data_IF_177563239975
#
_entry.id   IF_177563239975
#
_cell.length_a   1.000
_cell.length_b   1.000
_cell.length_c   1.000
_cell.angle_alpha   90.00
_cell.angle_beta   90.00
_cell.angle_gamma   90.00
#
_symmetry.space_group_name_H-M   'P 1'
#
loop_
_entity.id
_entity.type
_entity.pdbx_description
1 polymer ?
#
# COMPACT_ATOMS: atom_id res chain seq x y z
N UNK A 1 -8.88 16.18 -1.81
CA UNK A 1 -9.99 15.92 -0.32
C UNK A 1 -9.64 17.67 0.29
N UNK A 2 -10.74 18.07 0.62
CA UNK A 2 -11.04 19.21 0.72
C UNK A 2 -11.89 19.72 2.38
N UNK A 3 -11.01 20.46 3.04
CA UNK A 3 -10.73 20.07 4.87
C UNK A 3 -12.19 21.27 5.60
N UNK A 4 -12.39 20.85 6.56
CA UNK A 4 -13.25 21.90 7.71
C UNK A 4 -12.27 22.05 8.89
N UNK A 5 -11.83 23.01 9.85
CA UNK A 5 -11.70 22.89 11.11
C UNK A 5 -11.60 24.06 11.57
N UNK A 6 -12.47 24.56 12.55
CA UNK A 6 -12.61 24.86 13.58
C UNK A 6 -11.44 25.12 14.96
N UNK A 7 -10.78 26.11 15.19
CA UNK A 7 -9.77 26.07 16.23
C UNK A 7 -10.25 26.58 17.28
N UNK A 8 -9.93 26.46 18.53
CA UNK A 8 -10.14 27.14 20.17
C UNK A 8 -9.28 26.63 20.86
N UNK A 9 -7.85 26.94 21.72
CA UNK A 9 -7.01 26.90 22.45
C UNK A 9 -7.39 26.29 24.03
N UNK A 10 -6.57 25.98 24.26
CA UNK A 10 -5.77 26.05 25.39
C UNK A 10 -6.75 25.46 26.80
N UNK A 11 -6.43 24.58 28.21
CA UNK A 11 -4.81 24.53 28.57
C UNK A 11 -4.62 23.39 29.38
N UNK A 12 -3.53 22.83 29.92
CA UNK A 12 -2.92 21.71 30.78
C UNK A 12 -3.31 21.90 32.31
N UNK A 13 -3.39 20.20 32.60
CA UNK A 13 -2.83 19.60 33.82
C UNK A 13 -3.20 18.16 34.32
N UNK A 14 -1.99 17.44 35.29
CA UNK A 14 -2.23 15.91 34.97
C UNK A 14 -2.51 15.19 36.76
N UNK A 15 -2.23 13.76 36.57
CA UNK A 15 -2.06 13.18 38.10
C UNK A 15 -3.32 12.71 38.03
N UNK A 16 -2.98 11.01 38.00
CA UNK A 16 -2.27 10.17 38.72
C UNK A 16 -2.51 8.86 38.50
N UNK A 17 -0.84 7.54 38.67
CA UNK A 17 -1.09 6.47 38.94
C UNK A 17 -1.48 5.33 40.05
N UNK A 18 -2.62 4.44 39.35
CA UNK A 18 -3.12 3.47 40.52
C UNK A 18 -2.64 2.07 39.60
N UNK A 19 -1.52 1.29 40.17
CA UNK A 19 -1.12 -0.21 40.13
C UNK A 19 -2.05 -1.19 39.89
N UNK A 20 -3.01 -2.17 39.40
CA UNK A 20 -2.83 -3.60 39.47
C UNK A 20 -2.30 -4.27 38.66
N UNK A 21 -2.18 -5.52 39.49
CA UNK A 21 -1.40 -7.11 39.25
C UNK A 21 -2.03 -7.94 38.78
N UNK A 22 -1.34 -8.90 37.72
CA UNK A 22 -2.11 -9.72 37.24
C UNK A 22 -2.43 -11.26 37.92
N UNK A 23 -3.35 -11.77 37.27
CA UNK A 23 -4.20 -13.23 37.80
C UNK A 23 -3.03 -14.11 36.88
N UNK A 24 -2.60 -15.09 37.27
CA UNK A 24 -2.67 -16.10 36.50
C UNK A 24 -3.51 -17.34 36.35
N UNK A 25 -3.77 -18.00 35.01
CA UNK A 25 -4.49 -19.55 35.14
C UNK A 25 -3.96 -19.83 33.94
N UNK A 26 -3.08 -21.24 33.90
CA UNK A 26 -3.29 -22.38 33.63
C UNK A 26 -2.91 -22.78 31.87
N UNK A 27 -1.87 -23.65 32.21
CA UNK A 27 -1.62 -24.16 30.79
C UNK A 27 -2.60 -25.61 31.05
N UNK A 28 -3.02 -26.04 29.62
CA UNK A 28 -3.02 -27.90 29.31
C UNK A 28 -2.63 -28.08 27.98
N UNK A 29 -1.76 -28.72 27.89
CA UNK A 29 -0.87 -29.63 27.09
C UNK A 29 -1.56 -30.55 27.10
N UNK A 30 -2.09 -31.65 26.21
CA UNK A 30 -0.89 -32.21 24.62
C UNK A 30 -1.98 -32.97 23.71
N UNK A 31 -0.99 -32.99 22.88
CA UNK A 31 -0.75 -33.85 21.43
C UNK A 31 -1.16 -35.37 21.38
N UNK A 32 -0.88 -35.71 19.98
CA UNK A 32 -1.11 -35.57 18.70
C UNK A 32 -1.45 -36.73 18.18
N UNK A 33 -1.22 -36.67 16.48
CA UNK A 33 -1.26 -37.31 15.19
C UNK A 33 -2.12 -37.83 14.43
N UNK A 34 -2.15 -37.54 13.13
CA UNK A 34 -0.95 -39.16 12.64
C UNK A 34 -0.78 -37.89 11.00
N UNK A 35 0.16 -38.00 10.55
CA UNK A 35 0.69 -37.66 9.17
C UNK A 35 1.05 -39.08 8.59
N UNK A 36 0.47 -39.01 6.83
CA UNK A 36 0.84 -39.99 5.99
C UNK A 36 0.00 -39.36 4.57
N UNK A 37 0.19 -39.34 3.46
CA UNK A 37 0.92 -40.60 2.54
C UNK A 37 1.74 -39.33 1.46
N UNK A 38 2.85 -39.44 1.21
CA UNK A 38 3.70 -39.10 -0.39
C UNK A 38 4.39 -39.83 -1.50
N UNK A 39 4.54 -38.99 -2.61
CA UNK A 39 4.98 -40.56 -3.37
C UNK A 39 4.16 -40.36 -4.54
N UNK A 40 4.37 -39.48 -5.83
CA UNK A 40 5.26 -40.11 -6.69
C UNK A 40 5.24 -38.72 -7.82
N UNK A 41 6.48 -38.10 -8.27
CA UNK A 41 7.03 -38.90 -9.21
C UNK A 41 8.59 -37.82 -9.76
N UNK A 42 9.74 -38.52 -9.28
CA UNK A 42 11.16 -38.05 -9.79
C UNK A 42 11.22 -38.65 -10.90
N UNK A 43 11.21 -37.97 -12.04
CA UNK A 43 12.22 -38.46 -12.96
C UNK A 43 12.44 -37.26 -14.60
N UNK A 44 13.71 -37.11 -14.51
CA UNK A 44 13.85 -35.96 -15.47
C UNK A 44 14.21 -34.15 -15.33
N UNK A 45 15.43 -34.42 -14.34
CA UNK A 45 16.01 -33.19 -14.74
C UNK A 45 17.38 -33.31 -14.05
N UNK A 46 18.00 -34.58 -15.62
CA UNK A 46 19.50 -34.56 -15.41
C UNK A 46 19.49 -34.88 -16.86
N UNK A 47 19.59 -34.05 -17.62
CA UNK A 47 20.46 -33.36 -18.61
C UNK A 47 20.73 -31.93 -19.05
N UNK A 48 21.17 -30.57 -18.80
CA UNK A 48 21.30 -29.85 -19.36
C UNK A 48 22.31 -29.27 -18.76
N UNK A 49 23.82 -29.72 -18.14
CA UNK A 49 24.91 -28.94 -17.43
C UNK A 49 26.22 -29.57 -18.38
N UNK A 50 26.49 -29.13 -19.10
CA UNK A 50 27.61 -29.23 -20.14
C UNK A 50 27.95 -28.86 -21.32
N UNK A 51 27.51 -26.95 -21.38
CA UNK A 51 28.43 -26.58 -22.60
C UNK A 51 28.48 -24.63 -21.95
N UNK A 52 29.75 -24.55 -21.58
CA UNK A 52 30.02 -22.96 -21.88
C UNK A 52 31.28 -22.36 -21.58
N UNK A 53 32.70 -23.08 -22.28
CA UNK A 53 33.81 -22.36 -21.75
C UNK A 53 33.73 -20.90 -22.90
N UNK A 54 34.73 -20.11 -22.39
CA UNK A 54 35.28 -18.98 -22.95
C UNK A 54 34.13 -18.20 -23.82
N UNK A 55 34.32 -16.97 -23.76
CA UNK A 55 34.50 -15.83 -24.55
C UNK A 55 33.17 -14.69 -24.93
N UNK A 56 33.61 -13.57 -24.39
CA UNK A 56 32.22 -12.68 -24.69
C UNK A 56 31.82 -12.00 -23.22
N UNK A 57 32.32 -11.15 -22.57
CA UNK A 57 32.23 -10.01 -21.13
C UNK A 57 30.85 -9.52 -21.62
N UNK A 58 29.88 -9.31 -22.67
CA UNK A 58 28.78 -8.39 -22.89
C UNK A 58 27.57 -8.93 -23.24
N UNK A 59 26.76 -9.91 -23.00
CA UNK A 59 26.06 -10.29 -23.42
C UNK A 59 25.14 -11.33 -21.92
N UNK A 60 25.63 -11.76 -20.98
CA UNK A 60 25.10 -12.51 -20.28
C UNK A 60 24.09 -11.74 -18.86
N UNK A 61 23.79 -10.19 -18.78
CA UNK A 61 22.93 -9.89 -18.35
C UNK A 61 22.13 -8.95 -18.38
N UNK A 62 21.80 -8.86 -19.15
CA UNK A 62 20.19 -8.51 -19.91
C UNK A 62 18.89 -9.18 -19.84
N UNK A 63 18.19 -9.13 -19.38
CA UNK A 63 16.71 -9.53 -18.56
C UNK A 63 15.59 -8.98 -19.87
N UNK A 64 14.60 -10.39 -20.28
CA UNK A 64 13.38 -10.07 -20.66
C UNK A 64 12.16 -9.49 -19.44
N UNK A 65 12.16 -8.51 -19.63
CA UNK A 65 10.81 -7.79 -19.43
C UNK A 65 9.62 -7.56 -19.66
N UNK A 66 8.46 -7.48 -19.23
CA UNK A 66 7.37 -6.83 -19.79
C UNK A 66 6.82 -6.15 -18.72
N UNK A 67 5.76 -5.27 -19.30
CA UNK A 67 5.38 -3.88 -18.87
C UNK A 67 4.07 -3.41 -19.38
N UNK A 68 3.05 -3.19 -18.54
CA UNK A 68 1.89 -2.57 -19.39
C UNK A 68 2.15 -1.07 -19.40
N UNK A 69 1.91 -0.52 -20.90
CA UNK A 69 2.32 0.35 -21.11
C UNK A 69 1.01 1.56 -21.49
N UNK A 70 1.15 2.50 -22.06
CA UNK A 70 -0.05 3.51 -22.58
C UNK A 70 1.27 4.87 -23.27
N UNK A 71 0.57 4.70 -24.13
CA UNK A 71 1.15 6.33 -25.19
C UNK A 71 0.28 7.00 -25.02
N UNK A 72 -0.79 7.19 -24.77
CA UNK A 72 -1.96 8.08 -24.87
C UNK A 72 -2.64 7.88 -23.77
N UNK A 73 -3.38 9.09 -23.26
CA UNK A 73 -4.69 8.79 -21.97
C UNK A 73 -5.81 8.53 -22.34
N UNK A 74 -6.44 7.63 -21.66
CA UNK A 74 -7.90 7.23 -22.08
C UNK A 74 -8.32 6.26 -21.18
N UNK A 75 -9.41 5.32 -21.54
CA UNK A 75 -9.70 4.30 -20.51
C UNK A 75 -8.41 3.30 -20.41
N UNK A 76 -8.44 2.71 -19.43
CA UNK A 76 -7.33 2.09 -19.02
C UNK A 76 -7.32 0.76 -19.90
N UNK A 77 -8.74 0.47 -20.41
CA UNK A 77 -9.07 -0.96 -21.63
C UNK A 77 -8.63 -0.69 -22.91
N UNK A 78 -8.68 0.77 -23.04
CA UNK A 78 -8.48 0.93 -24.57
C UNK A 78 -7.22 1.37 -24.79
N UNK A 79 -6.17 1.85 -24.14
CA UNK A 79 -5.28 2.68 -24.17
C UNK A 79 -3.93 1.65 -23.64
N UNK A 80 -4.25 0.91 -22.40
CA UNK A 80 -3.06 -0.18 -21.97
C UNK A 80 -3.20 -1.19 -23.13
N UNK A 81 -1.37 -1.68 -23.18
CA UNK A 81 -0.91 -2.72 -23.77
C UNK A 81 0.28 -3.10 -23.07
N UNK A 82 0.47 -4.86 -23.29
CA UNK A 82 1.19 -5.31 -22.79
C UNK A 82 3.11 -5.03 -24.18
N UNK A 83 3.66 -4.65 -23.86
CA UNK A 83 5.38 -4.61 -24.01
C UNK A 83 5.97 -5.36 -23.23
N UNK A 84 6.84 -6.37 -24.20
CA UNK A 84 7.78 -6.94 -23.98
C UNK A 84 9.09 -6.18 -24.51
N UNK A 85 9.78 -6.25 -23.63
CA UNK A 85 11.27 -5.40 -23.92
C UNK A 85 12.43 -6.14 -23.38
N UNK A 86 13.60 -5.91 -23.64
CA UNK A 86 14.63 -6.18 -22.63
C UNK A 86 15.43 -5.29 -21.91
N UNK A 87 15.67 -5.36 -20.79
CA UNK A 87 16.45 -4.30 -19.56
C UNK A 87 17.64 -4.71 -19.04
N UNK A 88 18.55 -3.92 -19.50
CA UNK A 88 19.86 -3.55 -19.54
C UNK A 88 19.99 -3.22 -17.36
N UNK A 89 21.91 -3.77 -17.46
CA UNK A 89 21.84 -4.01 -16.05
C UNK A 89 22.05 -2.64 -15.67
N UNK A 90 21.45 -2.26 -14.30
CA UNK A 90 21.30 -1.20 -13.18
C UNK A 90 22.95 -0.56 -13.62
N UNK A 91 22.86 1.21 -13.68
CA UNK A 91 24.04 2.03 -13.82
C UNK A 91 24.40 2.15 -12.02
N UNK A 92 25.37 2.68 -12.20
CA UNK A 92 26.17 2.61 -10.77
C UNK A 92 25.74 3.08 -9.48
N UNK A 93 24.07 4.13 -9.96
CA UNK A 93 23.15 4.83 -8.61
C UNK A 93 21.88 3.75 -8.78
N UNK A 94 22.14 2.74 -9.66
CA UNK A 94 20.52 2.11 -9.81
C UNK A 94 20.54 0.84 -9.23
N UNK A 95 19.38 0.68 -9.00
CA UNK A 95 19.09 -1.21 -8.49
C UNK A 95 17.92 -1.47 -9.13
N UNK A 96 18.05 -2.80 -10.12
CA UNK A 96 17.63 -3.56 -10.20
C UNK A 96 16.40 -4.47 -9.41
N UNK A 97 15.50 -4.41 -9.86
CA UNK A 97 14.52 -5.56 -9.32
C UNK A 97 13.20 -5.94 -9.68
N UNK A 98 12.79 -7.17 -9.29
CA UNK A 98 11.57 -8.01 -9.69
C UNK A 98 10.45 -7.23 -8.77
N UNK A 99 9.47 -7.02 -9.60
CA UNK A 99 7.98 -7.02 -8.89
C UNK A 99 7.72 -8.18 -8.58
N UNK A 100 7.09 -8.21 -7.26
CA UNK A 100 6.27 -9.35 -6.82
C UNK A 100 4.87 -9.48 -6.99
N UNK A 101 4.63 -8.09 -6.60
CA UNK A 101 3.41 -7.52 -6.84
C UNK A 101 2.86 -6.19 -6.79
N UNK A 102 2.17 -5.88 -7.33
CA UNK A 102 1.51 -3.49 -7.38
C UNK A 102 0.07 -4.40 -7.49
N UNK A 103 -0.72 -2.97 -6.97
CA UNK A 103 -2.02 -3.11 -7.06
C UNK A 103 -2.69 -2.11 -7.76
N UNK A 104 -3.70 -2.34 -8.12
CA UNK A 104 -4.80 -1.42 -8.80
C UNK A 104 -5.26 -0.24 -8.14
N UNK A 105 -4.87 0.88 -8.03
CA UNK A 105 -5.40 2.10 -6.96
C UNK A 105 -6.10 2.74 -8.09
N UNK A 106 -7.37 3.83 -7.16
CA UNK A 106 -7.97 5.19 -8.10
C UNK A 106 -7.07 6.22 -9.00
N UNK A 107 -5.84 5.81 -7.91
CA UNK A 107 -5.04 7.17 -8.67
C UNK A 107 -3.80 6.65 -9.62
N UNK A 108 -4.03 5.39 -10.09
CA UNK A 108 -3.09 4.69 -11.11
C UNK A 108 -3.98 4.91 -12.27
N UNK A 109 -5.76 4.37 -12.49
CA UNK A 109 -6.60 4.45 -12.94
C UNK A 109 -6.53 6.19 -13.70
N UNK A 110 -6.62 7.26 -12.42
CA UNK A 110 -6.76 8.61 -13.12
C UNK A 110 -5.60 8.54 -14.03
N UNK A 111 -4.55 8.78 -13.78
CA UNK A 111 -3.29 8.70 -13.80
C UNK A 111 -3.38 8.63 -15.70
N UNK A 112 -3.75 7.09 -15.79
CA UNK A 112 -3.77 6.83 -17.19
C UNK A 112 -4.60 7.44 -18.09
N UNK A 113 -5.95 7.65 -17.03
CA UNK A 113 -7.11 8.85 -17.81
C UNK A 113 -6.54 9.96 -18.19
N UNK A 114 -5.55 10.36 -17.80
CA UNK A 114 -5.25 11.94 -17.68
C UNK A 114 -5.81 12.84 -17.29
N UNK A 115 -6.43 12.97 -16.02
CA UNK A 115 -7.02 13.31 -15.38
C UNK A 115 -6.45 13.47 -13.78
N UNK A 116 -5.52 13.00 -13.38
CA UNK A 116 -4.47 12.99 -12.42
C UNK A 116 -3.39 13.95 -12.29
N UNK A 117 -2.49 14.89 -11.51
CA UNK A 117 -2.04 15.77 -11.81
C UNK A 117 -0.57 15.33 -11.74
N UNK A 118 0.01 14.63 -11.61
CA UNK A 118 1.16 13.60 -11.45
C UNK A 118 1.02 12.69 -12.46
N UNK A 119 1.95 13.54 -13.71
CA UNK A 119 1.81 12.69 -14.98
C UNK A 119 3.21 12.14 -15.43
N UNK A 120 3.59 10.70 -14.97
CA UNK A 120 4.44 9.93 -15.31
C UNK A 120 5.12 10.69 -16.83
N UNK A 121 6.47 10.47 -16.80
CA UNK A 121 6.85 10.59 -18.13
C UNK A 121 6.68 9.66 -19.58
N UNK A 122 6.80 10.24 -20.10
CA UNK A 122 6.69 9.35 -21.46
C UNK A 122 7.69 8.73 -22.05
N UNK A 123 8.62 7.81 -21.97
CA UNK A 123 9.53 7.95 -22.47
C UNK A 123 9.48 6.34 -24.15
N UNK A 124 10.80 6.82 -24.59
CA UNK A 124 11.29 5.02 -26.04
C UNK A 124 11.95 4.31 -25.02
N UNK A 125 12.59 4.59 -23.71
CA UNK A 125 13.73 3.76 -23.37
C UNK A 125 13.23 2.33 -23.40
N UNK A 126 12.24 1.93 -23.37
CA UNK A 126 11.32 0.31 -23.21
C UNK A 126 11.77 -0.18 -24.10
N UNK A 127 11.73 0.97 -26.03
CA UNK A 127 11.82 0.15 -26.69
C UNK A 127 13.75 -0.13 -27.22
N UNK A 128 14.78 0.50 -26.35
CA UNK A 128 16.15 0.21 -26.51
C UNK A 128 16.41 -0.42 -25.78
N UNK A 129 17.62 -1.46 -26.37
CA UNK A 129 18.30 -2.22 -25.26
C UNK A 129 19.28 -1.40 -24.59
N UNK A 130 19.75 -0.30 -25.38
CA UNK A 130 21.06 1.05 -25.02
C UNK A 130 20.43 1.22 -23.24
N UNK A 131 21.70 1.74 -22.79
CA UNK A 131 21.49 2.43 -21.51
C UNK A 131 20.85 3.75 -21.87
N UNK A 132 19.81 4.43 -20.72
CA UNK A 132 19.18 5.24 -20.87
C UNK A 132 19.89 6.95 -20.89
N UNK A 133 21.70 6.98 -20.91
CA UNK A 133 22.79 7.75 -21.37
C UNK A 133 22.65 8.13 -22.45
N UNK A 134 22.19 6.87 -23.43
CA UNK A 134 22.48 7.12 -25.15
C UNK A 134 21.56 6.45 -25.73
N UNK A 135 20.12 7.28 -25.99
CA UNK A 135 19.07 7.01 -26.36
C UNK A 135 19.77 6.76 -28.16
N UNK A 136 19.45 5.74 -29.01
CA UNK A 136 19.42 5.20 -30.21
C UNK A 136 18.34 5.68 -30.67
N UNK A 137 17.81 6.62 -31.66
CA UNK A 137 16.38 7.47 -31.92
C UNK A 137 16.05 6.59 -32.75
N UNK A 138 16.17 4.84 -32.82
CA UNK A 138 15.91 4.34 -34.40
C UNK A 138 14.12 3.78 -34.15
N UNK A 139 13.77 3.98 -33.24
CA UNK A 139 12.48 3.21 -32.99
C UNK A 139 11.64 4.46 -33.51
N UNK A 140 10.34 3.80 -34.80
CA UNK A 140 9.69 4.60 -35.23
C UNK A 140 8.09 4.45 -34.19
N UNK A 141 8.47 3.74 -32.90
CA UNK A 141 7.37 3.77 -32.05
C UNK A 141 7.05 4.65 -30.92
N UNK A 142 6.29 5.21 -30.45
CA UNK A 142 5.44 6.41 -30.01
C UNK A 142 6.18 6.22 -28.10
N UNK A 143 6.66 7.15 -27.94
CA UNK A 143 6.95 7.14 -26.70
C UNK A 143 5.60 6.67 -25.04
N UNK A 144 6.04 5.58 -24.30
CA UNK A 144 5.33 5.21 -23.33
C UNK A 144 5.70 5.42 -22.32
N UNK A 145 4.30 5.25 -21.28
CA UNK A 145 4.34 5.34 -19.82
C UNK A 145 4.04 3.93 -19.48
N UNK A 146 4.82 3.46 -18.25
CA UNK A 146 4.27 2.40 -17.15
C UNK A 146 2.96 2.61 -16.69
N UNK A 147 2.17 1.47 -16.12
CA UNK A 147 0.87 1.54 -15.49
C UNK A 147 1.32 1.27 -14.05
N UNK A 148 0.64 2.21 -12.69
CA UNK A 148 0.78 2.19 -11.17
C UNK A 148 2.00 2.45 -10.80
N UNK A 149 1.46 2.93 -9.66
CA UNK A 149 2.64 3.76 -8.57
C UNK A 149 2.58 3.11 -7.26
N UNK A 150 2.32 2.02 -7.03
CA UNK A 150 2.62 1.23 -5.53
C UNK A 150 3.00 -0.30 -5.90
N UNK A 151 3.80 -0.93 -5.02
CA UNK A 151 4.24 -2.02 -5.07
C UNK A 151 5.52 -2.79 -4.52
N UNK A 152 5.67 -3.61 -4.21
CA UNK A 152 6.89 -4.59 -3.56
C UNK A 152 7.25 -5.34 -4.63
N UNK A 153 8.81 -5.13 -4.62
CA UNK A 153 10.11 -5.83 -5.28
C UNK A 153 11.45 -6.31 -4.55
N UNK A 154 11.51 -7.56 -5.22
CA UNK A 154 12.98 -7.78 -4.60
C UNK A 154 14.12 -7.51 -5.63
N UNK A 155 14.84 -7.03 -4.69
CA UNK A 155 16.33 -6.83 -5.32
C UNK A 155 17.25 -8.10 -6.26
N UNK A 156 17.62 -7.62 -7.37
CA UNK A 156 17.84 -8.74 -8.51
C UNK A 156 19.62 -8.45 -8.61
N UNK A 157 19.56 -6.77 -9.42
CA UNK A 157 21.01 -6.99 -9.05
C UNK A 157 21.04 -5.28 -8.74
N UNK A 158 22.50 -4.68 -8.66
CA UNK A 158 22.77 -3.45 -7.55
C UNK A 158 23.98 -2.84 -8.34
N UNK A 159 23.61 -1.63 -8.63
CA UNK A 159 24.97 -0.78 -9.37
C UNK A 159 26.08 -0.47 -8.26
N UNK A 160 26.74 -0.36 -8.80
CA UNK A 160 28.41 0.02 -7.60
C UNK A 160 27.99 0.94 -6.64
N UNK A 161 27.58 2.16 -6.50
CA UNK A 161 27.33 3.18 -5.88
C UNK A 161 26.02 3.11 -5.13
N UNK A 162 24.81 1.99 -5.65
CA UNK A 162 23.67 1.61 -4.62
C UNK A 162 24.28 0.38 -3.48
N UNK A 163 25.29 0.26 -3.85
CA UNK A 163 25.88 -1.53 -3.15
C UNK A 163 26.24 -1.05 -1.69
N UNK A 164 26.55 0.46 -1.15
CA UNK A 164 26.50 0.77 0.21
C UNK A 164 25.31 1.03 0.85
N UNK A 165 23.84 0.50 0.10
CA UNK A 165 22.82 0.77 0.84
C UNK A 165 21.72 -0.13 0.49
N UNK A 166 21.82 -0.91 -0.60
CA UNK A 166 21.21 -2.38 -1.45
C UNK A 166 21.83 -3.26 -1.37
N UNK A 167 21.90 -4.82 -1.44
CA UNK A 167 22.31 -5.71 -1.11
C UNK A 167 21.19 -6.34 -2.52
N UNK A 168 21.49 -7.41 -3.42
CA UNK A 168 20.48 -8.64 -3.97
C UNK A 168 20.18 -9.43 -2.96
N UNK A 169 18.88 -9.42 -2.91
CA UNK A 169 17.76 -10.59 -1.90
C UNK A 169 17.26 -9.45 -1.01
N UNK A 170 17.61 -8.07 -0.85
CA UNK A 170 16.31 -7.21 -0.08
C UNK A 170 15.22 -6.80 -0.91
N UNK A 171 14.13 -7.01 -0.08
CA UNK A 171 12.85 -6.67 -0.43
C UNK A 171 12.99 -5.16 -0.20
N UNK A 172 12.11 -4.09 -1.41
CA UNK A 172 11.96 -2.76 -1.52
C UNK A 172 9.88 -2.55 -2.00
N UNK A 173 10.00 -1.34 -1.27
CA UNK A 173 8.78 -0.60 -1.95
C UNK A 173 9.51 0.86 -2.62
N UNK A 174 8.42 1.02 -3.33
CA UNK A 174 8.20 2.77 -4.15
C UNK A 174 8.78 3.97 -3.11
N UNK A 175 9.28 4.17 -3.36
CA UNK A 175 9.61 5.68 -2.31
C UNK A 175 9.35 6.49 -3.02
N UNK A 176 9.07 6.91 -4.42
CA UNK A 176 8.25 8.02 -5.09
C UNK A 176 6.90 7.29 -5.93
N UNK A 177 6.10 8.32 -6.12
CA UNK A 177 4.99 7.94 -6.99
C UNK A 177 5.76 8.03 -8.89
N UNK A 178 5.28 7.83 -9.69
CA UNK A 178 5.24 8.20 -11.07
C UNK A 178 5.94 7.19 -11.54
N UNK A 179 6.83 6.35 -10.97
CA UNK A 179 7.60 5.15 -11.42
C UNK A 179 7.24 4.14 -12.50
N UNK A 180 6.04 3.84 -12.03
CA UNK A 180 4.93 2.68 -12.96
C UNK A 180 5.70 1.51 -12.62
N UNK A 181 4.41 0.67 -11.72
CA UNK A 181 5.06 -0.91 -11.32
C UNK A 181 4.31 -1.93 -11.57
N UNK A 182 3.52 -1.59 -12.77
CA UNK A 182 2.90 -2.72 -13.56
C UNK A 182 3.99 -2.97 -14.69
N UNK A 183 4.79 -3.73 -14.69
CA UNK A 183 5.80 -4.65 -15.33
C UNK A 183 6.55 -5.56 -14.37
N UNK A 184 7.09 -6.84 -15.15
CA UNK A 184 8.31 -7.54 -14.15
C UNK A 184 9.34 -7.34 -13.58
N UNK A 185 9.87 -6.21 -14.53
CA UNK A 185 11.32 -5.72 -13.75
C UNK A 185 11.32 -4.30 -14.09
N UNK A 186 12.34 -3.56 -13.21
CA UNK A 186 12.50 -2.37 -13.30
C UNK A 186 14.42 -2.07 -12.88
N UNK A 187 14.97 -0.99 -13.35
CA UNK A 187 16.10 -0.35 -12.94
C UNK A 187 15.43 1.24 -12.57
N UNK A 188 15.40 1.17 -11.18
CA UNK A 188 15.17 2.41 -10.45
C UNK A 188 16.16 2.96 -9.48
N UNK A 189 16.30 4.59 -9.80
CA UNK A 189 17.66 5.25 -8.81
C UNK A 189 17.48 4.51 -7.27
N UNK A 190 18.49 4.36 -6.45
CA UNK A 190 18.51 3.82 -5.22
C UNK A 190 17.60 4.66 -4.10
N UNK A 191 17.74 5.92 -4.66
CA UNK A 191 16.61 6.98 -3.92
C UNK A 191 15.19 7.08 -3.88
N UNK A 192 14.79 6.17 -5.06
CA UNK A 192 13.71 5.92 -4.97
C UNK A 192 12.68 4.57 -4.48
N UNK A 193 13.48 4.32 -3.93
CA UNK A 193 13.14 2.92 -3.93
C UNK A 193 13.65 2.89 -1.77
N UNK A 194 12.57 2.21 -1.15
CA UNK A 194 12.52 1.90 0.33
C UNK A 194 12.81 0.71 0.65
N UNK A 195 13.60 0.19 1.35
CA UNK A 195 14.03 -1.47 1.75
C UNK A 195 13.50 -1.43 2.82
N UNK A 196 12.82 -2.60 3.00
CA UNK A 196 11.79 -3.15 4.05
C UNK A 196 12.53 -3.83 4.85
N UNK A 197 12.82 -3.22 6.39
CA UNK A 197 13.98 -3.37 7.29
C UNK A 197 13.02 -5.00 8.04
N UNK A 198 12.14 -5.00 7.77
CA UNK A 198 10.80 -5.92 8.85
C UNK A 198 11.20 -7.17 8.35
N UNK A 199 11.71 -7.71 7.45
CA UNK A 199 11.79 -9.26 7.01
C UNK A 199 12.57 -9.55 7.34
N UNK A 200 14.28 -8.82 8.38
CA UNK A 200 15.10 -9.64 8.57
C UNK A 200 15.17 -9.75 10.03
N UNK A 201 13.96 -9.34 10.59
CA UNK A 201 13.98 -9.41 12.13
C UNK A 201 13.03 -10.66 12.30
N UNK A 202 12.00 -11.25 11.59
CA UNK A 202 11.05 -12.14 11.92
C UNK A 202 11.43 -13.32 11.65
N UNK A 203 13.15 -13.98 11.95
CA UNK A 203 12.96 -15.14 11.17
C UNK A 203 14.16 -15.69 12.97
N UNK A 204 14.20 -14.46 13.54
CA UNK A 204 15.11 -15.22 15.09
C UNK A 204 13.97 -15.14 16.07
N UNK A 205 13.06 -16.24 15.96
CA UNK A 205 12.63 -16.57 17.62
C UNK A 205 11.36 -16.15 17.81
N UNK A 206 10.54 -14.89 16.84
CA UNK A 206 9.30 -14.42 17.06
C UNK A 206 8.11 -15.14 15.91
N UNK A 207 6.88 -15.34 16.21
CA UNK A 207 5.72 -15.31 15.78
C UNK A 207 5.59 -14.73 13.96
N UNK A 208 5.62 -16.39 13.08
CA UNK A 208 5.23 -15.97 11.50
C UNK A 208 4.76 -15.37 10.88
N UNK A 209 4.75 -14.27 11.70
CA UNK A 209 3.60 -12.97 11.12
C UNK A 209 4.56 -12.16 10.25
N UNK A 210 5.61 -12.90 9.55
CA UNK A 210 6.47 -12.26 8.27
C UNK A 210 4.93 -11.13 7.38
N UNK A 211 5.31 -9.97 6.91
CA UNK A 211 4.58 -9.40 6.14
C UNK A 211 4.41 -9.74 5.00
N UNK A 212 3.20 -10.26 3.93
CA UNK A 212 3.31 -11.15 3.24
C UNK A 212 3.20 -10.01 1.65
N UNK A 213 3.08 -10.30 0.72
CA UNK A 213 3.49 -9.60 -0.34
C UNK A 213 2.36 -8.43 -0.65
N UNK A 214 0.86 -9.01 -0.04
CA UNK A 214 -0.24 -8.47 -0.50
C UNK A 214 -0.06 -6.98 0.70
N UNK A 215 0.46 -7.01 1.95
CA UNK A 215 0.73 -6.05 2.91
C UNK A 215 1.53 -5.33 2.36
N UNK A 216 2.86 -5.77 2.25
CA UNK A 216 3.89 -5.30 1.28
C UNK A 216 3.73 -4.14 -0.12
N UNK A 217 3.04 -4.82 -0.70
CA UNK A 217 2.67 -4.51 -2.34
C UNK A 217 1.47 -3.13 -2.00
N UNK A 218 0.81 -2.87 -0.83
CA UNK A 218 -0.68 -2.01 -0.58
C UNK A 218 0.25 -1.20 1.07
N UNK A 219 1.10 -0.84 1.40
CA UNK A 219 1.98 -0.50 2.19
C UNK A 219 2.29 1.14 2.18
N UNK A 220 2.68 1.75 1.01
CA UNK A 220 2.95 3.12 1.18
C UNK A 220 1.98 3.65 0.98
N UNK A 221 1.07 3.38 -0.08
CA UNK A 221 -0.18 4.26 -0.21
C UNK A 221 -1.27 4.55 0.66
N UNK A 222 -2.21 3.35 1.48
CA UNK A 222 -3.47 3.26 2.12
C UNK A 222 -2.98 3.22 3.30
N UNK A 223 -2.42 2.43 4.37
CA UNK A 223 -2.15 2.66 5.39
C UNK A 223 -1.54 4.15 5.83
N UNK A 224 -0.20 4.12 5.01
CA UNK A 224 0.27 5.80 5.15
C UNK A 224 -0.74 7.37 5.10
N UNK A 225 -1.71 7.11 3.74
CA UNK A 225 -2.70 7.94 4.43
C UNK A 225 -3.49 7.84 5.44
N UNK A 226 -4.23 6.48 6.03
CA UNK A 226 -4.45 7.27 7.09
C UNK A 226 -3.72 7.22 8.47
N UNK A 227 -2.81 6.63 8.34
CA UNK A 227 -2.11 7.22 9.54
C UNK A 227 -1.14 8.82 9.45
N UNK A 228 -1.20 8.94 8.52
CA UNK A 228 -0.99 11.04 8.34
C UNK A 228 -2.26 11.39 8.55
N UNK A 229 -3.78 11.39 8.20
CA UNK A 229 -4.75 11.94 8.34
C UNK A 229 -4.35 11.80 10.01
N UNK A 230 -4.53 10.74 10.76
CA UNK A 230 -4.93 10.56 11.83
C UNK A 230 -3.52 11.22 12.57
N UNK A 231 -2.68 11.40 12.16
CA UNK A 231 -1.38 12.59 13.36
C UNK A 231 -1.61 13.90 13.18
N UNK A 232 -1.34 14.44 11.52
CA UNK A 232 -0.88 15.48 11.05
C UNK A 232 -1.95 16.73 11.02
N UNK A 233 -3.31 17.03 11.85
CA UNK A 233 -4.34 17.44 11.40
C UNK A 233 -4.32 17.91 12.79
N UNK A 234 -4.76 17.24 13.32
CA UNK A 234 -5.26 17.64 15.16
C UNK A 234 -4.41 16.79 16.11
N UNK A 235 -4.05 17.38 17.29
CA UNK A 235 -3.91 16.36 17.94
C UNK A 235 -4.74 15.62 18.52
N UNK A 236 -5.13 13.83 18.67
CA UNK A 236 -5.71 13.56 19.16
C UNK A 236 -5.32 12.33 20.30
N UNK A 237 -5.98 12.48 21.16
CA UNK A 237 -5.58 11.57 22.76
C UNK A 237 -6.48 10.57 22.61
N UNK A 238 -6.60 9.52 23.74
CA UNK A 238 -6.97 8.29 23.93
C UNK A 238 -8.77 8.75 24.31
N UNK A 239 -9.34 8.47 23.19
CA UNK A 239 -11.07 8.73 23.63
C UNK A 239 -11.57 9.32 22.90
N UNK A 240 -10.80 10.40 21.75
CA UNK A 240 -10.83 10.99 21.23
C UNK A 240 -12.32 10.76 20.26
N UNK A 241 -12.81 11.39 19.55
CA UNK A 241 -13.58 10.83 18.40
C UNK A 241 -13.23 11.30 16.72
N UNK A 242 -13.17 10.53 15.78
CA UNK A 242 -13.12 11.02 14.48
C UNK A 242 -14.23 10.10 13.87
N UNK A 243 -14.42 11.13 13.06
CA UNK A 243 -15.96 10.34 11.70
C UNK A 243 -14.92 10.32 10.81
N UNK A 244 -15.60 9.18 9.82
CA UNK A 244 -15.27 9.10 8.01
C UNK A 244 -16.34 8.05 7.59
N UNK A 245 -16.14 8.41 6.46
CA UNK A 245 -17.62 8.04 5.06
C UNK A 245 -15.95 7.42 4.17
N UNK A 246 -16.80 6.28 3.43
CA UNK A 246 -16.26 5.75 2.70
C UNK A 246 -15.57 4.50 3.86
N UNK A 247 -16.15 3.67 4.41
CA UNK A 247 -14.87 3.32 5.86
C UNK A 247 -14.84 1.81 5.44
N UNK A 248 -15.63 1.53 4.27
CA UNK A 248 -15.53 0.15 3.61
C UNK A 248 -14.07 0.05 2.56
N UNK A 249 -13.30 1.31 2.77
CA UNK A 249 -12.18 1.23 1.78
C UNK A 249 -10.62 1.05 2.17
N UNK A 250 -9.79 0.72 1.87
CA UNK A 250 -8.41 0.65 2.01
C UNK A 250 -8.35 1.56 2.93
N UNK A 251 -8.11 2.53 2.60
CA UNK A 251 -7.95 4.04 3.71
C UNK A 251 -8.79 3.78 4.72
N UNK A 252 -10.02 3.79 4.63
CA UNK A 252 -11.13 3.64 5.51
C UNK A 252 -10.78 2.53 6.99
N UNK A 253 -10.46 1.61 6.21
CA UNK A 253 -9.99 0.18 6.93
C UNK A 253 -8.94 0.05 7.92
N UNK A 254 -7.59 0.84 6.94
CA UNK A 254 -6.65 1.07 8.03
C UNK A 254 -6.50 2.58 8.77
N UNK A 255 -7.83 3.68 8.54
CA UNK A 255 -8.00 3.97 9.87
C UNK A 255 -8.44 3.69 11.07
N UNK A 256 -9.83 2.57 11.05
CA UNK A 256 -10.28 1.87 12.04
C UNK A 256 -8.86 1.34 12.62
N UNK A 257 -8.36 0.14 11.92
CA UNK A 257 -6.96 -0.25 12.51
C UNK A 257 -6.09 0.23 13.13
N UNK A 258 -5.57 1.75 12.75
CA UNK A 258 -4.67 2.20 13.60
C UNK A 258 -5.59 3.30 14.55
N UNK A 259 -6.69 3.42 14.40
CA UNK A 259 -7.30 5.12 15.59
C UNK A 259 -7.18 3.83 16.95
N UNK A 260 -7.32 2.21 16.36
CA UNK A 260 -7.62 1.25 18.10
C UNK A 260 -6.28 1.72 18.56
N UNK A 261 -5.31 1.24 18.19
CA UNK A 261 -4.27 1.48 19.21
C UNK A 261 -3.83 2.53 19.99
N UNK A 262 -4.50 3.92 19.00
CA UNK A 262 -4.07 5.25 19.77
C UNK A 262 -5.05 5.51 20.37
N UNK A 263 -6.43 4.57 20.96
CA UNK A 263 -6.88 4.41 21.87
C UNK A 263 -8.13 5.09 21.09
N UNK A 264 -8.44 6.11 19.92
CA UNK A 264 -9.18 6.97 18.95
C UNK A 264 -10.37 6.39 18.69
N UNK A 265 -11.29 6.66 19.30
CA UNK A 265 -13.28 5.93 18.83
C UNK A 265 -12.95 5.91 17.53
N UNK A 266 -13.90 5.81 16.87
CA UNK A 266 -14.15 5.65 15.24
C UNK A 266 -15.86 5.93 15.12
N UNK A 267 -16.21 6.61 14.22
CA UNK A 267 -17.60 6.78 13.59
C UNK A 267 -17.49 6.37 12.32
N UNK A 268 -18.17 5.30 11.40
CA UNK A 268 -17.48 4.52 10.27
C UNK A 268 -18.70 5.03 9.44
N UNK A 269 -19.31 5.14 8.38
CA UNK A 269 -20.30 5.68 7.90
C UNK A 269 -19.87 4.79 6.30
N UNK A 270 -20.76 3.75 6.13
CA UNK A 270 -20.53 2.73 4.88
C UNK A 270 -21.82 3.69 4.09
N UNK A 271 -22.09 2.42 2.54
CA UNK A 271 -23.19 3.03 2.03
C UNK A 271 -24.37 2.12 2.09
N UNK A 272 -25.57 2.13 2.29
CA UNK A 272 -26.74 1.35 2.31
C UNK A 272 -26.95 0.60 1.27
N UNK A 273 -26.23 -0.94 1.64
CA UNK A 273 -27.02 -1.79 0.33
C UNK A 273 -27.09 -2.85 0.67
N UNK A 274 -27.05 -3.86 0.08
CA UNK A 274 -27.97 -5.36 0.41
C UNK A 274 -26.23 -6.35 1.08
N UNK A 275 -26.19 -6.27 2.23
CA UNK A 275 -24.77 -6.93 3.05
C UNK A 275 -23.85 -6.42 3.75
N UNK A 276 -24.47 -4.81 3.40
CA UNK A 276 -23.72 -3.80 4.70
C UNK A 276 -23.54 -4.29 6.10
N UNK A 277 -24.50 -4.85 6.60
CA UNK A 277 -24.63 -5.59 7.84
C UNK A 277 -22.92 -6.59 7.89
N UNK A 278 -22.93 -6.95 7.32
CA UNK A 278 -21.71 -8.26 6.93
C UNK A 278 -20.98 -7.38 6.89
N UNK A 279 -20.93 -6.03 6.04
CA UNK A 279 -19.58 -4.95 6.31
C UNK A 279 -19.46 -4.73 7.20
N UNK A 280 -20.02 -4.39 8.34
CA UNK A 280 -20.27 -3.53 9.58
C UNK A 280 -19.99 -4.66 10.19
N UNK A 281 -20.52 -5.97 10.59
CA UNK A 281 -19.61 -6.71 11.35
C UNK A 281 -17.75 -6.74 10.78
N UNK A 282 -17.73 -6.63 10.00
CA UNK A 282 -15.96 -7.11 9.78
C UNK A 282 -15.26 -5.83 9.75
N UNK A 283 -15.89 -4.87 10.00
CA UNK A 283 -15.44 -3.43 10.43
C UNK A 283 -15.24 -3.27 12.03
N UNK A 284 -15.92 -3.70 12.47
CA UNK A 284 -16.31 -3.60 13.61
C UNK A 284 -15.06 -4.72 14.28
N UNK A 285 -14.72 -5.98 13.57
CA UNK A 285 -13.97 -7.48 14.38
C UNK A 285 -12.11 -6.06 13.88
N UNK A 286 -12.84 -5.60 13.06
CA UNK A 286 -11.26 -4.65 12.65
C UNK A 286 -11.02 -3.07 13.71
N UNK A 287 -12.10 -2.93 14.27
CA UNK A 287 -11.65 -2.19 15.66
C UNK A 287 -12.67 -0.74 15.60
N UNK A 288 -14.16 -1.35 14.77
CA UNK A 288 -14.75 0.11 14.36
C UNK A 288 -15.19 0.81 15.61
N UNK A 289 -15.20 1.89 16.14
CA UNK A 289 -16.09 1.93 17.65
C UNK A 289 -17.82 2.17 17.06
N UNK A 290 -18.19 2.71 16.22
CA UNK A 290 -19.52 2.78 15.86
C UNK A 290 -19.23 3.04 14.27
N UNK A 291 -21.23 2.16 13.81
CA UNK A 291 -21.06 2.03 12.04
C UNK A 291 -22.35 2.77 12.12
N UNK A 292 -22.75 3.41 11.30
CA UNK A 292 -23.45 3.86 10.40
C UNK A 292 -23.66 3.86 8.97
N UNK A 293 -25.13 3.59 8.18
CA UNK A 293 -25.28 3.74 7.15
C UNK A 293 -25.39 5.27 6.59
N UNK A 294 -25.19 5.57 5.06
CA UNK A 294 -24.85 7.01 4.86
C UNK A 294 -26.82 7.99 4.73
N UNK A 295 -27.71 6.86 4.50
CA UNK A 295 -28.75 7.08 4.74
C UNK A 295 -29.31 7.20 5.98
N UNK A 296 -28.28 7.11 7.06
CA UNK A 296 -28.44 6.95 8.46
C UNK A 296 -28.38 9.19 8.78
N UNK A 297 -27.45 9.23 7.72
CA UNK A 297 -26.76 11.21 7.99
C UNK A 297 -28.11 11.78 7.89
N UNK A 298 -27.96 12.99 8.26
CA UNK A 298 -28.63 14.29 8.30
C UNK A 298 -30.09 14.31 9.08
N UNK A 299 -30.32 12.71 9.79
CA UNK A 299 -31.43 12.10 10.86
C UNK A 299 -31.32 13.07 12.04
N UNK A 300 -32.77 13.20 12.91
CA UNK A 300 -32.29 13.92 14.34
C UNK A 300 -32.00 13.36 15.05
N UNK A 301 -32.10 11.77 14.93
CA UNK A 301 -31.78 10.87 15.97
C UNK A 301 -30.23 10.11 15.87
N UNK A 302 -29.78 10.23 14.27
CA UNK A 302 -28.12 10.09 14.55
C UNK A 302 -27.68 11.20 15.06
N UNK A 303 -27.85 12.01 15.23
CA UNK A 303 -27.44 13.49 15.72
C UNK A 303 -27.24 13.04 17.39
N UNK A 304 -28.64 13.17 17.92
CA UNK A 304 -29.26 12.51 19.16
C UNK A 304 -28.14 11.24 19.73
N UNK A 305 -27.67 10.28 18.28
CA UNK A 305 -26.91 8.77 19.21
C UNK A 305 -25.63 9.58 18.99
N UNK A 306 -25.19 10.40 18.16
CA UNK A 306 -23.82 10.46 18.13
C UNK A 306 -23.09 11.25 19.16
N UNK A 307 -24.33 12.50 19.85
CA UNK A 307 -24.07 12.91 20.97
C UNK A 307 -24.47 11.97 22.42
N UNK A 308 -25.28 10.28 22.37
CA UNK A 308 -25.02 9.61 23.59
C UNK A 308 -23.38 9.52 23.50
N UNK A 309 -23.36 8.96 22.39
CA UNK A 309 -21.91 8.53 22.03
C UNK A 309 -20.83 9.16 22.33
N UNK A 310 -20.40 10.30 22.09
CA UNK A 310 -19.09 11.14 22.41
C UNK A 310 -20.21 11.81 23.94
N UNK A 311 -21.06 11.30 24.87
CA UNK A 311 -21.34 12.14 25.92
C UNK A 311 -21.00 13.80 25.78
N UNK A 312 -21.13 14.32 24.76
CA UNK A 312 -21.47 15.63 23.83
C UNK A 312 -19.93 16.29 23.85
N UNK A 313 -19.13 15.22 23.96
CA UNK A 313 -18.01 15.96 23.38
C UNK A 313 -17.48 16.09 22.03
N UNK A 314 -16.95 17.11 21.30
CA UNK A 314 -16.80 17.31 20.15
C UNK A 314 -16.43 15.94 19.16
N UNK A 315 -16.21 15.83 18.46
CA UNK A 315 -16.01 15.00 17.12
C UNK A 315 -14.88 15.51 16.69
N UNK A 316 -13.59 15.74 16.69
CA UNK A 316 -12.14 16.84 16.31
C UNK A 316 -12.02 16.01 14.83
N UNK A 317 -12.30 15.27 14.38
CA UNK A 317 -11.87 15.08 12.88
C UNK A 317 -12.81 14.44 11.81
N UNK A 318 -13.35 15.06 10.67
CA UNK A 318 -14.08 14.10 9.79
C UNK A 318 -13.26 13.57 8.81
N UNK A 319 -12.92 12.64 7.78
CA UNK A 319 -12.22 12.05 6.84
C UNK A 319 -13.14 12.06 5.89
N UNK A 320 -13.38 12.52 4.60
CA UNK A 320 -14.17 12.45 3.29
C UNK A 320 -13.17 12.04 2.27
N UNK A 321 -14.03 10.96 1.75
CA UNK A 321 -14.05 10.56 0.43
C UNK A 321 -14.81 10.52 -0.77
N UNK A 322 -15.71 10.65 -0.27
CA UNK A 322 -17.25 10.91 -1.63
C UNK A 322 -17.74 11.81 -1.35
N UNK A 323 -17.80 13.40 -0.67
CA UNK A 323 -18.36 14.61 -1.21
C UNK A 323 -19.64 14.61 -0.92
N UNK A 324 -20.18 15.72 -1.79
CA UNK A 324 -21.59 15.75 -1.70
C UNK A 324 -22.43 15.87 -0.58
N UNK A 325 -23.69 15.95 -0.27
CA UNK A 325 -24.54 15.82 1.25
C UNK A 325 -23.90 15.04 1.78
N UNK A 326 -23.45 13.95 2.09
CA UNK A 326 -22.73 13.13 3.16
C UNK A 326 -21.98 13.88 3.82
N UNK A 327 -21.21 14.39 3.14
CA UNK A 327 -20.14 15.10 3.54
C UNK A 327 -20.43 15.99 4.45
N UNK A 328 -21.61 16.84 4.06
CA UNK A 328 -21.88 18.04 4.53
C UNK A 328 -23.21 17.80 6.10
N UNK A 329 -23.95 16.69 5.60
CA UNK A 329 -23.79 16.04 7.29
C UNK A 329 -23.20 15.65 8.08
N UNK A 330 -22.10 14.97 7.65
CA UNK A 330 -21.12 14.65 8.64
C UNK A 330 -20.19 15.78 9.38
N UNK A 331 -20.31 16.43 8.50
CA UNK A 331 -19.61 18.18 9.31
C UNK A 331 -20.46 18.61 10.20
N UNK A 332 -22.03 18.35 10.24
CA UNK A 332 -22.90 18.84 11.14
C UNK A 332 -22.88 17.91 12.48
N UNK A 333 -21.88 16.97 12.92
CA UNK A 333 -21.79 16.15 13.77
C UNK A 333 -20.33 16.48 14.41
N UNK A 334 -19.69 17.50 13.90
CA UNK A 334 -18.33 18.06 14.38
C UNK A 334 -18.82 19.13 15.74
#
# INVERSE_FOLDING_TARGET
MTFISRRTATLHNPVARTLIRPLHHHRHTTTPAAAAAAATSTVSQRRLLSSLSSGGNGSKDIIRATALVYSEYGRPTEVLKVLKHTLAPPEDDEVQVQFLAAPINPADINQIEGVYPLKPPMTTHLYSSSSPSSPSPSSSDPPVAVGGNEGVAKVTKVGSKASTHFKVGDWVVMGSAGLGTWRSHGNFSANDLTKVRTVEKMTEGGDSSSLDVVQLATLTVNPCTAYRMLRDFRNLSQGDYVIQNGANSGVGEAVIQLAKPLGVKTINIIRNRPGHEKVAERLTKLGATHILTDDQLGKLETKELVKSWTRGHEVKLAFNCVGGKPTTEMARLL
#
